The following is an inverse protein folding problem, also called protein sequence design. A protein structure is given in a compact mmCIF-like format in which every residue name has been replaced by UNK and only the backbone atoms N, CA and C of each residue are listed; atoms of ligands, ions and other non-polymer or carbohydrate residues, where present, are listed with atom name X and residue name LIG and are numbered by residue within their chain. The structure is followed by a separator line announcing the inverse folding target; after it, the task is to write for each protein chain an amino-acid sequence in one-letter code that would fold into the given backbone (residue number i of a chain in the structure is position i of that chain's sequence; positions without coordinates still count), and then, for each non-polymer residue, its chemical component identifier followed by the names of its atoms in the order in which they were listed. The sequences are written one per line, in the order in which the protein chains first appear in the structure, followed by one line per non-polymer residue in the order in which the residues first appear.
data_IF_739392011194
#
_entry.id   IF_739392011194
#
_cell.length_a   1.000
_cell.length_b   1.000
_cell.length_c   1.000
_cell.angle_alpha   90.00
_cell.angle_beta   90.00
_cell.angle_gamma   90.00
#
_symmetry.space_group_name_H-M   'P 1'
#
loop_
_entity.id
_entity.type
_entity.pdbx_description
1 polymer ?
#
# COMPACT_ATOMS: atom_id res chain seq x y z
N UNK A 1 3.83 8.55 -17.72
CA UNK A 1 5.02 7.10 -16.98
C UNK A 1 3.52 6.21 -16.23
N UNK A 2 3.65 4.97 -16.40
CA UNK A 2 3.16 3.94 -15.79
C UNK A 2 3.05 4.43 -14.00
N UNK A 3 2.28 4.66 -13.55
CA UNK A 3 2.43 4.74 -11.85
C UNK A 3 2.00 3.71 -11.75
N UNK A 4 3.07 2.68 -11.10
CA UNK A 4 2.25 1.73 -9.47
C UNK A 4 2.31 2.08 -9.04
N UNK A 5 2.41 3.29 -8.00
CA UNK A 5 1.91 3.72 -7.22
C UNK A 5 0.70 3.31 -6.58
N UNK A 6 -0.32 2.89 -7.35
CA UNK A 6 -1.76 2.47 -6.95
C UNK A 6 -1.58 1.08 -6.74
N UNK A 7 -1.13 0.02 -7.43
CA UNK A 7 -0.49 -0.92 -7.63
C UNK A 7 0.10 -1.35 -6.02
N UNK A 8 1.21 -0.62 -6.25
CA UNK A 8 1.95 -0.61 -4.66
C UNK A 8 1.24 -0.71 -3.45
N UNK A 9 0.40 0.23 -3.52
CA UNK A 9 -0.68 0.59 -2.52
C UNK A 9 -2.04 -0.47 -1.88
N UNK A 10 -2.22 -0.83 -3.41
CA UNK A 10 -3.46 -2.15 -3.28
C UNK A 10 -2.54 -3.16 -2.58
N UNK A 11 -1.52 -3.58 -2.54
CA UNK A 11 -0.49 -5.10 -2.58
C UNK A 11 0.08 -4.78 -1.51
N UNK A 12 0.64 -4.01 -0.52
CA UNK A 12 1.75 -3.52 -0.01
C UNK A 12 0.78 -4.27 1.77
N UNK A 13 -0.47 -4.30 2.35
CA UNK A 13 -0.96 -4.79 3.05
C UNK A 13 -0.91 -6.41 3.03
N UNK A 14 -1.24 -6.96 1.79
CA UNK A 14 -1.16 -8.27 1.53
C UNK A 14 0.02 -9.25 1.49
N UNK A 15 1.27 -8.07 1.64
CA UNK A 15 2.48 -8.74 1.31
C UNK A 15 2.99 -8.18 3.06
N UNK A 16 2.32 -7.57 3.76
CA UNK A 16 2.65 -7.29 5.34
C UNK A 16 1.84 -8.42 5.61
N UNK A 17 0.52 -9.03 5.70
CA UNK A 17 -0.18 -10.05 5.87
C UNK A 17 0.55 -11.22 5.87
N UNK A 18 1.66 -11.33 5.02
CA UNK A 18 2.25 -12.78 4.68
C UNK A 18 3.65 -12.70 5.49
N UNK A 19 3.87 -11.31 5.54
CA UNK A 19 4.93 -11.38 6.57
C UNK A 19 5.04 -11.42 7.69
N UNK A 20 3.60 -11.59 8.09
CA UNK A 20 2.69 -11.87 9.36
C UNK A 20 2.66 -13.22 9.77
N UNK A 21 1.96 -13.41 8.68
CA UNK A 21 1.87 -15.61 8.80
C UNK A 21 2.96 -16.55 8.73
N UNK A 22 4.13 -15.59 7.96
CA UNK A 22 5.38 -16.20 8.05
C UNK A 22 6.38 -15.83 9.42
N UNK A 23 5.87 -15.37 10.65
CA UNK A 23 6.49 -14.69 11.66
C UNK A 23 5.79 -15.58 12.61
N UNK A 24 7.14 -16.43 13.75
CA UNK A 24 6.48 -17.36 14.60
C UNK A 24 5.65 -16.91 15.71
N UNK A 25 4.26 -17.62 15.45
CA UNK A 25 3.14 -17.20 16.81
C UNK A 25 3.62 -16.81 18.05
N UNK A 26 4.72 -16.58 18.96
CA UNK A 26 5.14 -16.78 19.84
C UNK A 26 5.80 -15.39 20.37
N UNK A 27 6.03 -14.95 18.57
CA UNK A 27 7.07 -13.80 18.30
C UNK A 27 5.87 -12.21 18.38
N UNK A 28 4.99 -11.95 19.27
CA UNK A 28 4.20 -10.81 19.27
C UNK A 28 4.63 -9.47 19.04
N UNK A 29 6.06 -9.84 19.08
CA UNK A 29 6.48 -8.39 19.52
C UNK A 29 7.45 -8.04 17.59
N UNK A 30 7.42 -9.26 17.06
CA UNK A 30 8.09 -9.03 15.63
C UNK A 30 6.45 -9.07 14.87
N UNK A 31 5.35 -10.03 15.32
CA UNK A 31 4.08 -9.58 14.63
C UNK A 31 3.13 -7.72 14.75
N UNK A 32 3.16 -7.73 15.71
CA UNK A 32 3.31 -6.39 16.19
C UNK A 32 3.95 -5.12 15.41
N UNK A 33 5.45 -5.15 15.23
CA UNK A 33 5.97 -4.67 14.62
C UNK A 33 5.97 -4.46 13.02
N UNK A 34 5.96 -5.80 12.67
CA UNK A 34 5.99 -5.85 11.07
C UNK A 34 4.24 -4.97 10.56
N UNK A 35 3.43 -5.86 11.21
CA UNK A 35 1.78 -5.29 11.25
C UNK A 35 1.90 -3.58 11.29
N UNK A 36 2.67 -3.21 12.09
CA UNK A 36 2.42 -1.58 12.61
C UNK A 36 3.64 -0.54 11.78
N UNK A 37 4.61 -1.09 10.86
CA UNK A 37 5.30 -0.51 9.59
C UNK A 37 4.92 -0.57 8.34
N UNK A 38 4.11 -2.04 7.94
CA UNK A 38 3.23 -2.51 7.03
C UNK A 38 1.83 -1.24 6.57
N UNK A 39 1.51 -0.66 7.86
CA UNK A 39 0.28 0.50 8.15
C UNK A 39 0.67 1.71 8.20
N UNK A 40 2.24 2.05 8.26
CA UNK A 40 2.88 3.31 8.19
C UNK A 40 3.65 3.33 6.75
N UNK A 41 3.76 2.33 5.84
CA UNK A 41 4.21 2.49 4.55
C UNK A 41 3.37 2.56 3.98
N UNK A 42 1.90 2.14 4.04
CA UNK A 42 0.21 2.20 3.45
C UNK A 42 -0.15 3.40 3.59
N UNK A 43 -0.08 3.76 4.97
CA UNK A 43 -0.18 5.65 5.08
C UNK A 43 0.39 6.29 4.33
N UNK A 44 1.63 6.44 4.03
CA UNK A 44 2.50 7.58 3.54
C UNK A 44 2.27 7.33 2.04
N UNK A 45 2.10 6.26 1.51
CA UNK A 45 2.02 6.09 0.05
C UNK A 45 0.65 6.75 -0.22
N UNK A 46 -0.36 6.18 0.34
CA UNK A 46 -1.48 7.34 0.56
C UNK A 46 -1.45 9.12 0.40
N UNK A 47 -1.13 9.12 1.60
CA UNK A 47 -0.64 10.83 1.51
C UNK A 47 -0.03 11.11 0.51
N UNK A 48 1.12 10.72 -0.19
CA UNK A 48 1.76 11.24 -1.55
C UNK A 48 0.80 10.88 -2.64
N UNK A 49 0.03 10.24 -2.68
CA UNK A 49 -0.78 10.09 -3.66
C UNK A 49 -1.95 10.75 -3.76
N UNK A 50 -2.57 11.56 -2.63
CA UNK A 50 -3.68 12.41 -1.89
C UNK A 50 -3.18 13.76 -2.64
N UNK A 51 -1.57 13.74 -2.07
CA UNK A 51 -0.95 14.92 -2.68
C UNK A 51 -0.65 15.25 -4.23
N UNK A 52 -0.52 14.24 -4.64
CA UNK A 52 -0.70 13.92 -6.17
C UNK A 52 -1.97 14.41 -7.12
N UNK A 53 -3.05 14.10 -6.31
CA UNK A 53 -4.64 14.25 -6.76
C UNK A 53 -4.76 15.78 -7.08
N UNK A 54 -5.33 15.93 -8.50
CA UNK A 54 -5.85 17.31 -8.69
C UNK A 54 -7.00 17.33 -8.72
N UNK A 55 -8.06 18.46 -7.76
CA UNK A 55 -9.60 18.27 -7.79
C UNK A 55 -9.89 18.68 -8.57
N UNK A 56 -8.99 19.49 -9.71
CA UNK A 56 -10.03 20.21 -11.14
C UNK A 56 -10.54 18.63 -12.45
N UNK A 57 -10.02 17.94 -12.03
CA UNK A 57 -10.25 16.82 -12.86
C UNK A 57 -11.62 16.07 -12.54
N UNK A 58 -12.34 15.85 -13.13
CA UNK A 58 -13.55 15.03 -12.64
C UNK A 58 -13.30 13.25 -13.20
N UNK A 59 -12.29 13.29 -13.90
CA UNK A 59 -11.98 11.37 -14.10
C UNK A 59 -10.92 10.79 -13.10
N UNK A 60 -11.44 9.03 -12.83
CA UNK A 60 -10.26 8.48 -12.34
C UNK A 60 -8.48 9.03 -12.39
N UNK A 61 -8.24 9.92 -11.86
CA UNK A 61 -6.86 10.00 -11.88
C UNK A 61 -5.98 8.83 -11.79
N UNK A 62 -5.92 7.81 -10.77
CA UNK A 62 -5.31 6.53 -10.62
C UNK A 62 -6.26 5.31 -11.58
N UNK A 63 -5.55 5.10 -12.50
CA UNK A 63 -6.17 3.59 -12.92
C UNK A 63 -4.85 2.70 -13.30
N UNK A 64 -5.20 1.54 -13.36
CA UNK A 64 -4.22 0.35 -13.56
C UNK A 64 -5.20 0.18 -14.79
N UNK A 65 -5.42 0.33 -16.00
CA UNK A 65 -5.68 -0.12 -17.24
C UNK A 65 -5.11 -0.94 -18.01
N UNK A 66 -5.56 -2.12 -18.02
CA UNK A 66 -5.28 -3.89 -18.38
C UNK A 66 -4.36 -3.20 -20.38
N UNK A 67 -3.44 -4.05 -20.08
CA UNK A 67 -2.89 -4.40 -21.43
C UNK A 67 -4.09 -4.65 -22.17
N UNK A 68 -3.88 -4.74 -23.51
CA UNK A 68 -4.80 -4.69 -24.81
C UNK A 68 -3.62 -5.26 -25.58
#
# INVERSE_FOLDING_TARGET
MENWLLTIILFIPLAGALFVLLSPSESHAAIRRISLWTMVVDLLLGIVLFFQFDPNLYEMQFTELKAR
#
